data_IF_296494623019
#
_entry.id   IF_296494623019
#
_cell.length_a   1.000
_cell.length_b   1.000
_cell.length_c   1.000
_cell.angle_alpha   90.00
_cell.angle_beta   90.00
_cell.angle_gamma   90.00
#
_symmetry.space_group_name_H-M   'P 1'
#
loop_
_entity.id
_entity.type
_entity.pdbx_description
1 polymer ?
#
# COMPACT_ATOMS: atom_id res chain seq x y z
N UNK A 1 -5.32 1.95 -13.47
CA UNK A 1 -4.20 1.27 -13.08
C UNK A 1 -3.90 0.40 -12.03
N UNK A 2 -3.90 -0.89 -12.74
CA UNK A 2 -4.09 -1.88 -11.14
C UNK A 2 -2.51 -1.85 -10.79
N UNK A 3 -3.06 -1.72 -9.12
CA UNK A 3 -2.29 -1.76 -7.69
C UNK A 3 -2.16 -3.32 -7.81
N UNK A 4 -0.97 -3.95 -8.09
CA UNK A 4 -1.54 -5.46 -7.92
C UNK A 4 -0.27 -6.03 -6.91
N UNK A 5 -1.48 -5.73 -5.50
CA UNK A 5 -0.73 -6.34 -4.13
C UNK A 5 -1.32 -7.68 -4.20
N UNK A 6 -0.28 -8.90 -4.16
CA UNK A 6 0.63 -10.01 -4.18
C UNK A 6 0.40 -10.82 -2.77
N UNK A 7 -0.08 -10.74 -1.76
CA UNK A 7 0.29 -11.56 -0.88
C UNK A 7 1.48 -10.76 0.06
N UNK A 8 2.22 -11.94 0.95
CA UNK A 8 3.81 -11.75 1.47
C UNK A 8 4.50 -11.09 0.55
N UNK A 9 4.37 -11.39 -0.54
CA UNK A 9 5.25 -11.03 -1.78
C UNK A 9 5.38 -10.09 -2.37
N UNK A 10 5.50 -8.48 -1.48
CA UNK A 10 4.99 -7.46 -2.46
C UNK A 10 6.21 -7.52 -3.33
N UNK A 11 6.02 -7.99 -4.95
CA UNK A 11 6.96 -7.59 -5.30
C UNK A 11 6.93 -6.02 -5.79
N UNK A 12 8.36 -5.55 -5.38
CA UNK A 12 8.30 -4.48 -5.04
C UNK A 12 8.73 -2.94 -6.68
N UNK A 13 7.69 -4.00 -7.74
CA UNK A 13 7.83 -3.02 -9.17
C UNK A 13 6.05 -2.06 -9.35
N UNK A 14 6.37 -0.82 -8.86
CA UNK A 14 4.79 -0.07 -9.19
C UNK A 14 6.08 0.00 -10.91
N UNK A 15 5.25 -0.22 -11.64
CA UNK A 15 5.55 -0.38 -13.56
C UNK A 15 5.69 1.38 -13.27
N UNK A 16 7.17 1.77 -13.32
CA UNK A 16 7.24 3.10 -13.29
C UNK A 16 6.37 3.35 -14.63
N UNK A 17 5.38 4.26 -14.66
CA UNK A 17 5.00 4.74 -15.33
C UNK A 17 6.15 5.83 -16.18
N UNK A 18 7.12 5.26 -16.67
CA UNK A 18 7.94 6.18 -16.97
C UNK A 18 8.29 7.12 -17.57
N UNK A 19 7.87 8.44 -17.11
CA UNK A 19 8.54 9.73 -18.17
C UNK A 19 9.69 9.59 -17.52
N UNK A 20 10.69 9.82 -18.67
CA UNK A 20 11.92 9.82 -18.62
C UNK A 20 12.53 11.17 -17.58
N UNK A 21 13.10 10.47 -16.67
CA UNK A 21 13.97 11.88 -15.91
C UNK A 21 14.04 13.13 -16.81
N UNK A 22 14.43 13.30 -17.90
CA UNK A 22 14.26 14.22 -18.65
C UNK A 22 13.10 15.27 -18.65
N UNK A 23 11.88 14.60 -19.24
CA UNK A 23 10.92 15.28 -19.62
C UNK A 23 9.96 15.46 -18.23
N UNK A 24 10.46 14.79 -17.31
CA UNK A 24 9.87 15.56 -15.61
C UNK A 24 10.52 17.08 -15.41
N UNK A 25 11.89 17.06 -15.77
CA UNK A 25 12.59 18.26 -15.99
C UNK A 25 12.02 19.17 -16.51
N UNK A 26 11.38 18.95 -17.97
CA UNK A 26 11.14 19.93 -19.00
C UNK A 26 9.79 20.15 -18.57
N UNK A 27 8.61 19.62 -18.11
CA UNK A 27 7.30 20.19 -17.95
C UNK A 27 7.14 20.90 -16.85
N UNK A 28 7.63 19.96 -15.95
CA UNK A 28 7.85 20.92 -14.35
C UNK A 28 8.85 21.94 -13.71
N UNK A 29 9.68 22.44 -14.69
CA UNK A 29 10.91 23.73 -14.89
C UNK A 29 10.56 24.21 -13.24
N UNK A 30 9.41 24.42 -13.24
CA UNK A 30 8.87 26.17 -12.52
C UNK A 30 8.83 25.10 -11.04
N UNK A 31 9.00 23.72 -10.91
CA UNK A 31 8.74 23.28 -9.60
C UNK A 31 10.00 22.00 -9.42
N UNK A 32 11.05 22.30 -9.34
CA UNK A 32 12.48 21.88 -8.84
C UNK A 32 12.30 20.72 -7.84
N UNK A 33 11.63 20.90 -6.86
CA UNK A 33 11.16 20.49 -5.63
C UNK A 33 10.59 19.06 -5.87
N UNK A 34 9.02 19.41 -6.45
CA UNK A 34 8.58 18.53 -7.12
C UNK A 34 8.84 17.32 -7.97
N UNK A 35 9.88 17.74 -8.54
CA UNK A 35 10.91 16.76 -9.17
C UNK A 35 11.05 15.93 -9.07
N UNK A 36 12.51 16.36 -7.74
CA UNK A 36 12.99 15.43 -6.82
C UNK A 36 12.32 14.36 -6.24
N UNK A 37 11.05 15.01 -5.82
CA UNK A 37 10.15 14.19 -5.27
C UNK A 37 9.28 13.31 -5.86
N UNK A 38 9.10 13.37 -7.32
CA UNK A 38 8.48 12.25 -8.14
C UNK A 38 9.48 11.21 -8.75
N UNK A 39 10.87 11.57 -8.47
CA UNK A 39 11.89 10.86 -8.71
C UNK A 39 12.16 9.68 -7.26
N UNK A 40 11.90 10.78 -6.22
CA UNK A 40 12.27 9.58 -4.91
C UNK A 40 11.07 9.36 -4.82
N UNK A 41 9.85 9.56 -4.88
CA UNK A 41 8.28 8.70 -4.20
C UNK A 41 8.47 7.33 -4.05
N UNK A 42 8.69 6.37 -5.04
CA UNK A 42 8.85 4.64 -5.29
C UNK A 42 9.99 3.89 -4.24
N UNK A 43 10.61 5.07 -4.22
CA UNK A 43 11.98 4.76 -2.66
C UNK A 43 11.81 4.49 -1.48
N UNK A 44 10.73 5.97 -0.94
CA UNK A 44 9.65 6.50 0.29
C UNK A 44 8.85 5.32 0.49
N UNK A 45 8.03 5.15 -0.70
CA UNK A 45 7.07 4.09 -0.58
C UNK A 45 7.59 2.93 -0.44
N UNK A 46 8.74 2.33 -0.89
CA UNK A 46 9.10 1.27 -0.50
C UNK A 46 9.65 1.00 0.55
N UNK A 47 10.31 2.26 1.06
CA UNK A 47 11.19 2.21 2.31
C UNK A 47 9.60 1.87 3.32
N UNK A 48 9.02 3.14 3.37
CA UNK A 48 7.73 2.58 4.20
C UNK A 48 6.93 1.24 4.96
N UNK A 49 7.14 0.73 3.49
CA UNK A 49 6.44 -0.71 3.54
C UNK A 49 7.64 -1.98 4.34
N UNK A 50 8.87 -1.72 4.07
CA UNK A 50 9.68 -2.32 4.97
C UNK A 50 10.28 -2.41 6.27
N UNK A 51 9.44 -0.81 6.69
CA UNK A 51 9.42 -0.52 7.97
C UNK A 51 8.41 -0.93 8.37
N UNK A 52 7.20 -1.10 7.99
CA UNK A 52 5.52 -1.67 8.42
C UNK A 52 6.00 -3.03 8.53
N UNK A 53 6.93 -3.81 7.66
CA UNK A 53 6.77 -5.04 7.55
C UNK A 53 7.68 -5.08 9.25
N UNK A 54 8.99 -4.87 9.07
CA UNK A 54 9.76 -4.57 10.22
C UNK A 54 9.34 -4.56 11.51
N UNK A 55 8.30 -3.57 11.77
CA UNK A 55 7.60 -2.85 12.89
C UNK A 55 6.44 -4.07 13.35
N UNK A 56 6.14 -5.01 12.30
CA UNK A 56 5.03 -5.81 12.73
C UNK A 56 6.10 -7.18 13.06
N UNK A 57 6.68 -7.61 12.29
CA UNK A 57 7.78 -8.41 13.07
C UNK A 57 8.19 -8.57 14.35
N UNK A 58 8.72 -7.25 14.68
CA UNK A 58 8.87 -6.84 16.10
C UNK A 58 7.25 -6.81 17.12
N UNK A 59 6.64 -7.19 16.24
CA UNK A 59 4.88 -7.25 16.92
C UNK A 59 4.66 -6.28 17.57
N UNK A 60 5.34 -4.68 17.15
CA UNK A 60 5.08 -3.06 17.44
C UNK A 60 3.59 -2.51 16.65
N UNK A 61 3.55 -3.14 15.53
CA UNK A 61 2.07 -2.73 14.78
C UNK A 61 1.39 -4.36 14.20
N UNK A 62 0.00 -4.33 14.24
CA UNK A 62 -0.79 -5.20 13.64
C UNK A 62 -1.50 -4.65 12.21
N UNK A 63 -1.19 -5.90 11.00
CA UNK A 63 -1.68 -4.88 9.97
C UNK A 63 -2.65 -5.63 9.16
N UNK A 64 -3.86 -5.03 8.95
CA UNK A 64 -4.55 -5.54 7.95
C UNK A 64 -4.36 -5.42 6.62
N UNK A 65 -3.76 -6.37 5.74
CA UNK A 65 -3.58 -6.38 4.74
C UNK A 65 -4.84 -7.06 4.05
N UNK A 66 -5.01 -6.94 2.20
CA UNK A 66 -5.93 -7.20 1.99
C UNK A 66 -4.77 -8.31 0.60
N UNK A 67 -5.86 -9.51 0.05
CA UNK A 67 -4.32 -10.49 0.17
C UNK A 67 -4.43 -10.08 -1.84
N UNK A 68 -5.47 -9.47 -2.36
CA UNK A 68 -5.69 -8.85 -3.64
C UNK A 68 -6.73 -7.36 -3.75
N UNK A 69 -6.30 -6.54 -4.38
CA UNK A 69 -8.08 -5.47 -4.89
C UNK A 69 -8.17 -5.63 -6.43
N UNK A 70 -9.01 -6.16 -6.81
CA UNK A 70 -9.32 -6.03 -8.04
C UNK A 70 -10.05 -5.00 -8.83
N UNK A 71 -10.14 -4.20 -8.07
CA UNK A 71 -10.92 -3.06 -8.36
C UNK A 71 -10.12 -1.70 -8.85
N UNK A 72 -10.70 -1.13 -9.88
CA UNK A 72 -9.96 0.18 -10.21
C UNK A 72 -9.89 1.20 -9.44
N UNK A 73 -9.02 2.34 -9.07
CA UNK A 73 -9.12 3.11 -8.22
C UNK A 73 -10.50 4.39 -8.38
N UNK A 74 -10.91 4.54 -9.72
CA UNK A 74 -11.77 5.06 -9.45
C UNK A 74 -13.03 4.31 -9.98
N UNK A 75 -13.05 3.28 -9.64
CA UNK A 75 -14.48 2.59 -9.73
C UNK A 75 -15.07 3.25 -9.04
N UNK A 76 -16.19 3.49 -10.00
CA UNK A 76 -18.09 3.42 -9.16
C UNK A 76 -18.92 2.67 -8.84
N UNK A 77 -18.51 1.52 -9.58
CA UNK A 77 -19.39 0.40 -9.38
C UNK A 77 -19.73 -0.22 -8.05
N UNK A 78 -21.14 0.26 -7.92
CA UNK A 78 -21.66 -0.24 -6.12
C UNK A 78 -21.24 -1.35 -6.06
N UNK A 79 -21.49 -2.93 -6.91
CA UNK A 79 -21.16 -3.70 -6.45
C UNK A 79 -19.71 -4.32 -6.41
N UNK A 80 -18.84 -3.48 -7.13
CA UNK A 80 -17.44 -3.79 -6.98
C UNK A 80 -17.15 -3.42 -5.57
N UNK A 81 -17.34 -1.94 -5.40
CA UNK A 81 -17.27 -1.93 -4.22
C UNK A 81 -17.32 -2.30 -2.78
N UNK A 82 -18.83 -3.05 -3.26
CA UNK A 82 -19.12 -3.54 -1.77
C UNK A 82 -18.88 -5.39 -1.92
N UNK A 83 -18.12 -5.59 -3.05
CA UNK A 83 -17.16 -7.04 -3.12
C UNK A 83 -15.73 -6.77 -2.12
N UNK A 84 -15.25 -5.74 -2.31
CA UNK A 84 -13.93 -4.98 -1.75
C UNK A 84 -14.32 -4.66 -0.38
N UNK A 85 -15.27 -3.97 0.06
CA UNK A 85 -15.93 -3.86 1.34
C UNK A 85 -16.10 -5.38 2.55
N UNK A 86 -16.73 -6.09 1.91
CA UNK A 86 -16.94 -7.25 1.80
C UNK A 86 -15.68 -8.10 2.43
N UNK A 87 -14.83 -8.14 1.27
CA UNK A 87 -13.42 -8.81 1.78
C UNK A 87 -12.73 -8.18 2.96
N UNK A 88 -12.88 -7.09 3.09
CA UNK A 88 -12.04 -6.41 4.07
C UNK A 88 -12.57 -6.69 5.43
N UNK A 89 -13.73 -7.07 5.62
CA UNK A 89 -14.51 -7.44 6.81
C UNK A 89 -14.25 -8.94 6.96
N UNK A 90 -14.29 -9.97 6.11
CA UNK A 90 -14.35 -11.08 5.94
C UNK A 90 -12.42 -11.82 6.61
N UNK A 91 -11.47 -10.49 6.34
CA UNK A 91 -10.53 -10.53 6.21
C UNK A 91 -10.16 -9.92 8.15
N UNK A 92 -10.54 -8.93 8.36
CA UNK A 92 -10.80 -8.52 9.70
C UNK A 92 -11.64 -9.63 10.60
N UNK A 93 -12.68 -10.10 10.38
CA UNK A 93 -12.98 -11.53 11.30
C UNK A 93 -12.28 -12.55 11.11
N UNK A 94 -11.45 -13.15 9.86
CA UNK A 94 -10.90 -14.29 10.49
C UNK A 94 -9.55 -13.45 11.37
N UNK A 95 -9.02 -12.57 11.01
CA UNK A 95 -7.58 -12.01 11.82
C UNK A 95 -7.86 -11.32 13.30
N UNK A 96 -9.17 -11.46 13.95
CA UNK A 96 -9.81 -11.06 14.93
C UNK A 96 -9.42 -11.49 16.46
N UNK A 97 -8.96 -13.03 16.23
CA UNK A 97 -8.51 -13.82 17.48
C UNK A 97 -6.91 -13.15 17.28
N UNK A 98 -6.15 -13.34 16.34
CA UNK A 98 -4.93 -12.42 16.17
C UNK A 98 -4.61 -10.95 16.67
N UNK A 99 -5.78 -10.13 16.54
CA UNK A 99 -5.71 -8.81 16.65
C UNK A 99 -6.07 -8.64 18.53
N UNK A 100 -7.35 -9.65 19.05
CA UNK A 100 -7.13 -9.91 20.21
C UNK A 100 -6.14 -10.28 21.05
N UNK A 101 -5.06 -11.10 20.80
CA UNK A 101 -3.95 -11.63 21.43
C UNK A 101 -3.14 -10.37 21.28
N UNK A 102 -3.08 -9.59 20.21
CA UNK A 102 -2.07 -8.50 19.45
C UNK A 102 -2.07 -7.62 20.80
N UNK A 103 -3.74 -7.27 21.02
CA UNK A 103 -4.16 -6.22 22.04
C UNK A 103 -3.95 -6.52 23.37
N UNK A 104 -3.65 -7.65 24.26
CA UNK A 104 -3.47 -8.31 24.95
C UNK A 104 -1.89 -7.67 25.69
N UNK A 105 -0.89 -8.56 24.53
CA UNK A 105 0.14 -7.67 24.82
C UNK A 105 0.87 -7.09 24.74
N UNK A 106 0.28 -5.47 24.18
CA UNK A 106 0.46 -4.32 24.13
C UNK A 106 -0.30 -3.39 24.53
N UNK A 107 -0.86 -3.92 25.97
CA UNK A 107 -1.37 -3.25 26.95
C UNK A 107 -0.86 -3.13 28.30
N UNK A 108 0.47 -1.83 27.86
CA UNK A 108 0.44 -0.91 29.47
C UNK A 108 -0.48 -0.61 29.87
#
# INVERSE_FOLDING_TARGET
MKLFFNGKNLKRTILTFYLPNSRLNLFLKKYPNLVEDLKKRHQIYNNSLDLIEKKEENNQFFVFRPEKIDIDRFSRDKKELEQLYNSGYKLAEKRSGEFSEWLKNNKE
#
